data_IF_840227785551
#
_entry.id   IF_840227785551
#
_cell.length_a   1.000
_cell.length_b   1.000
_cell.length_c   1.000
_cell.angle_alpha   90.00
_cell.angle_beta   90.00
_cell.angle_gamma   90.00
#
_symmetry.space_group_name_H-M   'P 1'
#
loop_
_entity.id
_entity.type
_entity.pdbx_description
1 polymer ?
#
# COMPACT_ATOMS: atom_id res chain seq x y z
N UNK A 1 -27.24 -13.10 10.56
CA UNK A 1 -26.40 -13.08 10.92
C UNK A 1 -25.60 -11.31 10.68
N UNK A 2 -24.55 -11.45 11.14
CA UNK A 2 -23.31 -10.65 11.00
C UNK A 2 -22.57 -10.52 9.73
N UNK A 3 -22.58 -8.99 8.99
CA UNK A 3 -21.76 -9.66 7.61
C UNK A 3 -20.02 -9.59 8.20
N UNK A 4 -19.98 -10.79 6.99
CA UNK A 4 -18.23 -10.76 7.39
C UNK A 4 -17.56 -9.93 6.53
N UNK A 5 -15.99 -9.16 7.22
CA UNK A 5 -15.48 -8.47 6.69
C UNK A 5 -14.95 -9.08 5.42
N UNK A 6 -14.28 -8.16 4.65
CA UNK A 6 -13.48 -8.41 4.04
C UNK A 6 -12.29 -8.31 4.08
N UNK A 7 -11.94 -7.03 5.31
CA UNK A 7 -10.35 -6.89 5.14
C UNK A 7 -9.99 -7.12 6.82
N UNK A 8 -9.29 -7.27 7.21
CA UNK A 8 -9.03 -7.36 8.67
C UNK A 8 -7.47 -6.45 8.86
N UNK A 9 -7.76 -5.85 10.25
CA UNK A 9 -6.39 -4.97 10.60
C UNK A 9 -5.32 -6.13 11.05
N UNK A 10 -4.38 -5.97 9.99
CA UNK A 10 -3.04 -6.86 10.98
C UNK A 10 -1.87 -5.73 11.06
N UNK A 11 -1.18 -6.40 12.49
CA UNK A 11 -0.32 -5.40 13.12
C UNK A 11 1.17 -5.97 12.82
N UNK A 12 1.59 -4.80 11.65
CA UNK A 12 3.42 -5.30 11.15
C UNK A 12 3.99 -5.82 12.13
N UNK A 13 4.34 -4.82 13.28
CA UNK A 13 5.37 -5.53 14.45
C UNK A 13 3.43 -6.05 15.32
N UNK A 14 3.98 -7.44 15.39
CA UNK A 14 2.66 -8.19 16.16
C UNK A 14 2.62 -7.69 17.37
N UNK A 15 1.62 -7.87 18.16
CA UNK A 15 0.97 -7.51 19.57
C UNK A 15 1.37 -8.80 20.50
N UNK A 16 1.71 -9.94 19.86
CA UNK A 16 3.03 -10.67 20.82
C UNK A 16 4.17 -10.42 20.78
N UNK A 17 5.10 -9.73 19.64
CA UNK A 17 6.66 -9.72 19.76
C UNK A 17 6.33 -8.15 20.40
N UNK A 18 5.05 -6.96 20.77
CA UNK A 18 5.14 -5.81 21.47
C UNK A 18 5.24 -6.51 22.65
N UNK A 19 4.16 -7.18 23.43
CA UNK A 19 4.54 -8.30 24.50
C UNK A 19 5.68 -8.67 25.52
N UNK A 20 6.53 -9.25 24.60
CA UNK A 20 7.51 -9.39 25.21
C UNK A 20 8.45 -8.71 24.96
N UNK A 21 8.93 -7.75 23.87
CA UNK A 21 10.05 -7.08 24.09
C UNK A 21 9.86 -5.33 24.86
N UNK A 22 10.73 -5.71 25.65
CA UNK A 22 10.57 -4.45 26.72
C UNK A 22 11.35 -3.44 26.10
N UNK A 23 12.17 -3.11 25.25
CA UNK A 23 12.26 -2.30 24.47
C UNK A 23 11.28 -1.42 23.55
N UNK A 24 9.78 -2.16 23.26
CA UNK A 24 9.38 -1.44 22.88
C UNK A 24 7.95 -1.17 23.90
N UNK A 25 7.83 -2.06 24.29
CA UNK A 25 6.92 -1.19 25.67
C UNK A 25 7.54 -0.06 26.45
N UNK A 26 8.94 0.05 26.71
CA UNK A 26 9.40 1.50 27.04
C UNK A 26 9.29 2.64 25.85
N UNK A 27 9.67 2.19 24.99
CA UNK A 27 9.24 3.30 23.71
C UNK A 27 8.04 3.77 23.53
N UNK A 28 6.67 2.85 23.80
CA UNK A 28 5.13 3.18 23.96
C UNK A 28 5.15 3.78 25.06
N UNK A 29 5.72 3.59 26.17
CA UNK A 29 5.18 4.81 27.14
C UNK A 29 6.01 5.68 27.09
N UNK A 30 6.99 5.91 26.16
CA UNK A 30 7.30 7.49 26.51
C UNK A 30 7.00 8.35 25.11
N UNK A 31 5.77 7.59 24.63
CA UNK A 31 4.84 8.04 23.52
C UNK A 31 5.60 8.22 21.97
N UNK A 32 6.44 6.93 21.99
CA UNK A 32 7.42 6.83 20.56
C UNK A 32 7.20 5.21 19.59
N UNK A 33 6.33 4.51 20.30
CA UNK A 33 5.76 4.09 19.21
C UNK A 33 4.57 3.23 19.80
N UNK A 34 3.34 3.24 19.05
CA UNK A 34 1.84 2.86 18.61
C UNK A 34 1.60 1.65 18.45
N UNK A 35 1.34 0.83 19.40
CA UNK A 35 0.90 -0.77 18.81
C UNK A 35 -0.37 -0.42 18.02
N UNK A 36 -1.28 -0.27 17.95
CA UNK A 36 -2.04 -0.01 17.46
C UNK A 36 -2.43 1.08 16.21
N UNK A 37 -1.02 2.39 16.47
CA UNK A 37 -1.11 3.37 15.57
C UNK A 37 -1.27 3.19 14.17
N UNK A 38 -1.82 3.81 13.29
CA UNK A 38 -1.72 3.84 11.72
C UNK A 38 -0.59 3.10 11.05
N UNK A 39 1.00 3.82 11.38
CA UNK A 39 1.83 3.32 11.20
C UNK A 39 2.11 1.05 10.99
N UNK A 40 2.04 1.17 12.34
CA UNK A 40 1.75 -0.51 12.82
C UNK A 40 0.68 -1.01 12.06
N UNK A 41 -0.27 -0.28 11.73
CA UNK A 41 -1.84 -1.52 10.77
C UNK A 41 -1.49 -1.66 9.76
N UNK A 42 -2.16 -2.47 8.62
CA UNK A 42 -2.30 -2.32 7.64
C UNK A 42 -3.37 -3.27 7.47
N UNK A 43 -4.71 -2.78 6.56
CA UNK A 43 -5.73 -3.74 6.42
C UNK A 43 -5.59 -4.80 5.21
N UNK A 44 -5.67 -5.74 5.58
CA UNK A 44 -5.05 -7.29 4.79
C UNK A 44 -6.58 -8.07 4.27
N UNK A 45 -6.55 -8.35 3.05
CA UNK A 45 -7.63 -8.92 2.58
C UNK A 45 -8.04 -10.65 3.63
N UNK A 46 -9.15 -10.27 4.41
CA UNK A 46 -9.61 -11.66 5.07
C UNK A 46 -9.24 -13.26 4.10
N UNK A 47 -9.54 -13.17 3.40
CA UNK A 47 -9.37 -14.28 1.91
C UNK A 47 -8.18 -14.47 1.37
N UNK A 48 -7.88 -15.53 0.94
CA UNK A 48 -6.58 -15.84 -0.06
C UNK A 48 -6.99 -15.80 -1.37
N UNK A 49 -8.25 -15.71 -1.74
CA UNK A 49 -8.74 -15.36 -3.39
C UNK A 49 -8.37 -13.68 -3.45
N UNK A 50 -9.49 -13.10 -2.65
CA UNK A 50 -9.16 -11.56 -2.89
C UNK A 50 -7.73 -11.02 -3.13
N UNK A 51 -6.94 -11.49 -1.71
CA UNK A 51 -5.46 -11.25 -1.18
C UNK A 51 -4.50 -11.83 -2.90
N UNK A 52 -4.78 -13.01 -3.21
CA UNK A 52 -4.09 -13.01 -4.97
C UNK A 52 -5.06 -12.14 -5.92
N UNK A 53 -5.84 -12.01 -6.53
CA UNK A 53 -6.01 -10.87 -7.30
C UNK A 53 -5.53 -9.79 -6.71
N UNK A 54 -5.27 -9.11 -5.72
CA UNK A 54 -4.69 -8.21 -5.02
C UNK A 54 -3.26 -7.51 -5.42
N UNK A 55 -2.54 -9.09 -5.15
CA UNK A 55 -0.91 -8.80 -4.78
C UNK A 55 -0.57 -9.27 -3.79
N UNK A 56 -1.63 -9.52 -2.82
CA UNK A 56 -1.35 -9.19 -1.05
C UNK A 56 -1.27 -10.50 -0.19
N UNK A 57 -0.77 -9.85 1.00
CA UNK A 57 -0.64 -11.57 1.91
C UNK A 57 -2.24 -10.88 2.63
N UNK A 58 -3.06 -12.70 2.38
CA UNK A 58 -4.05 -13.01 3.14
C UNK A 58 -3.71 -12.47 4.46
N UNK A 59 -4.85 -12.25 5.46
CA UNK A 59 -5.20 -12.13 7.04
C UNK A 59 -6.39 -13.00 7.55
N UNK A 60 -6.61 -14.63 7.21
CA UNK A 60 -7.56 -15.28 7.86
C UNK A 60 -7.60 -15.53 9.42
N UNK A 61 -5.78 -15.14 9.83
CA UNK A 61 -5.25 -15.39 11.22
C UNK A 61 -4.41 -15.31 11.78
N UNK A 62 -3.84 -15.89 12.64
CA UNK A 62 -2.71 -15.52 13.21
C UNK A 62 -1.62 -15.90 12.06
N UNK A 63 -0.17 -15.17 12.13
CA UNK A 63 1.05 -14.98 11.03
C UNK A 63 1.73 -16.50 11.57
N UNK A 64 2.03 -16.82 10.34
CA UNK A 64 2.59 -18.16 9.89
C UNK A 64 4.42 -18.21 11.18
N UNK A 65 5.09 -19.53 11.63
CA UNK A 65 5.60 -18.38 12.58
C UNK A 65 7.15 -18.30 12.09
N UNK A 66 7.39 -18.68 10.44
CA UNK A 66 8.68 -17.30 10.25
C UNK A 66 8.46 -15.99 10.39
N UNK A 67 7.57 -15.30 9.92
CA UNK A 67 6.81 -14.06 10.12
C UNK A 67 7.59 -13.55 11.78
N UNK A 68 7.11 -14.42 12.69
CA UNK A 68 7.08 -14.15 14.14
C UNK A 68 7.88 -14.23 14.67
N UNK A 69 9.44 -15.36 14.54
CA UNK A 69 10.42 -15.52 14.88
C UNK A 69 11.24 -14.62 13.95
N UNK A 70 11.47 -14.36 12.82
CA UNK A 70 12.02 -13.33 11.74
C UNK A 70 11.70 -11.83 12.63
N UNK A 71 11.28 -11.46 13.34
CA UNK A 71 10.83 -10.09 13.52
C UNK A 71 10.88 -10.11 15.29
N UNK A 72 10.96 -10.90 15.66
CA UNK A 72 11.57 -11.18 17.10
C UNK A 72 13.15 -10.88 17.61
N UNK A 73 13.86 -12.20 16.11
CA UNK A 73 14.93 -11.95 16.34
C UNK A 73 15.44 -10.37 15.85
N UNK A 74 14.25 -9.17 14.69
CA UNK A 74 15.01 -8.67 14.68
C UNK A 74 14.44 -6.99 15.55
N UNK A 75 13.65 -7.49 16.89
CA UNK A 75 13.61 -6.72 17.68
C UNK A 75 14.38 -7.05 18.92
N UNK A 76 14.88 -8.21 18.92
CA UNK A 76 15.89 -8.23 20.29
C UNK A 76 17.10 -7.83 19.32
N UNK A 77 17.91 -7.57 18.26
CA UNK A 77 18.83 -7.14 17.84
C UNK A 77 18.99 -5.30 18.00
N UNK A 78 17.92 -5.13 18.25
CA UNK A 78 17.45 -3.39 18.35
C UNK A 78 17.61 -3.22 20.20
N UNK A 79 17.29 -4.00 20.55
CA UNK A 79 16.92 -4.12 22.09
C UNK A 79 17.98 -4.17 22.52
N UNK A 80 18.89 -5.20 22.02
CA UNK A 80 20.24 -5.37 22.82
C UNK A 80 21.43 -4.50 22.07
N UNK A 81 20.50 -3.07 21.25
CA UNK A 81 21.89 -2.53 20.42
C UNK A 81 22.41 -1.18 21.87
N UNK A 82 23.47 -0.64 21.19
CA UNK A 82 23.90 0.01 22.35
C UNK A 82 22.62 1.13 23.15
N UNK A 83 21.73 1.40 21.64
CA UNK A 83 21.03 3.16 21.71
C UNK A 83 19.56 1.89 22.78
N UNK A 84 19.08 0.68 22.41
CA UNK A 84 18.53 0.05 22.71
C UNK A 84 18.96 -0.08 24.43
N UNK A 85 20.00 -0.53 25.09
CA UNK A 85 20.20 -0.69 26.25
C UNK A 85 20.20 0.73 26.63
N UNK A 86 20.71 1.79 25.97
CA UNK A 86 20.81 3.17 26.48
C UNK A 86 19.56 3.71 27.10
N UNK A 87 18.59 3.51 25.97
CA UNK A 87 16.81 3.53 26.11
C UNK A 87 16.38 2.65 27.36
N UNK A 88 16.72 1.68 27.73
CA UNK A 88 16.58 0.99 28.81
C UNK A 88 16.91 1.68 30.45
N UNK A 89 18.03 2.37 30.15
CA UNK A 89 18.85 3.23 31.20
C UNK A 89 17.90 4.47 31.03
N UNK A 90 17.37 4.72 30.32
CA UNK A 90 16.31 6.15 30.33
C UNK A 90 17.03 6.94 29.72
N UNK A 91 17.60 7.35 28.67
CA UNK A 91 18.57 8.13 27.62
C UNK A 91 17.69 8.25 26.87
N UNK A 92 16.86 9.78 26.89
CA UNK A 92 15.78 9.76 25.97
C UNK A 92 16.14 10.06 24.26
N UNK A 93 17.92 10.36 24.27
CA UNK A 93 18.75 10.54 22.80
C UNK A 93 18.74 9.36 22.08
N UNK A 94 19.42 8.28 23.00
CA UNK A 94 19.02 7.04 22.62
C UNK A 94 17.59 6.60 22.12
N UNK A 95 17.01 6.64 23.21
CA UNK A 95 15.09 6.43 23.10
C UNK A 95 14.31 6.60 21.23
N UNK A 96 15.16 8.69 20.97
CA UNK A 96 14.59 8.59 19.49
C UNK A 96 15.87 8.49 18.41
N UNK A 97 16.53 7.69 18.56
CA UNK A 97 17.09 6.97 17.83
C UNK A 97 16.81 5.66 17.62
N UNK A 98 16.88 4.80 18.58
CA UNK A 98 16.19 3.22 18.29
C UNK A 98 14.47 3.35 18.21
N UNK A 99 13.94 4.75 18.26
CA UNK A 99 12.70 4.18 17.98
C UNK A 99 12.64 4.83 16.93
N UNK A 100 13.37 5.52 15.92
CA UNK A 100 13.53 5.71 14.37
C UNK A 100 14.46 4.50 13.95
N UNK A 101 14.88 3.49 14.56
CA UNK A 101 15.36 2.12 13.84
C UNK A 101 13.92 1.29 13.88
N UNK A 102 13.13 1.44 15.02
CA UNK A 102 11.86 0.50 15.12
C UNK A 102 11.02 0.96 13.94
N UNK A 103 10.86 2.21 13.89
CA UNK A 103 10.28 2.75 13.10
C UNK A 103 10.09 2.36 11.50
N UNK A 104 11.22 2.68 10.79
CA UNK A 104 12.24 2.20 9.85
C UNK A 104 12.11 0.63 9.48
N UNK A 105 11.95 0.21 10.67
CA UNK A 105 11.90 -1.59 10.45
C UNK A 105 10.45 -1.76 10.05
N UNK A 106 9.49 -1.05 10.40
CA UNK A 106 7.91 -1.20 10.36
C UNK A 106 7.10 -0.41 9.23
N UNK A 107 8.23 0.38 8.72
CA UNK A 107 7.80 0.98 7.16
C UNK A 107 8.73 -0.11 5.92
N UNK A 108 9.65 -0.91 6.31
CA UNK A 108 10.46 -2.01 5.76
C UNK A 108 9.19 -3.07 5.11
N UNK A 109 8.82 -3.31 6.77
CA UNK A 109 8.33 -4.87 6.26
C UNK A 109 6.54 -4.38 5.89
N UNK A 110 6.24 -3.32 5.97
CA UNK A 110 5.06 -2.53 5.28
C UNK A 110 4.69 -2.98 3.85
N UNK A 111 6.31 -2.23 3.87
CA UNK A 111 6.52 -1.92 1.80
C UNK A 111 6.79 -3.63 1.24
N UNK A 112 7.02 -4.63 2.48
CA UNK A 112 7.29 -5.86 1.83
C UNK A 112 6.02 -6.47 1.39
N UNK A 113 4.69 -6.30 2.65
CA UNK A 113 3.73 -6.61 3.24
C UNK A 113 2.92 -6.20 1.60
N UNK A 114 2.94 -4.79 0.83
CA UNK A 114 2.28 -3.72 0.24
C UNK A 114 2.88 -4.37 -1.59
N UNK A 115 3.97 -4.51 -1.35
CA UNK A 115 4.76 -5.30 -2.54
C UNK A 115 3.99 -6.70 -2.95
N UNK A 116 4.01 -7.50 -1.96
CA UNK A 116 3.68 -8.59 -1.90
C UNK A 116 5.40 -9.55 -1.92
N UNK A 117 5.98 -9.15 -1.67
CA UNK A 117 7.16 -9.52 -1.61
C UNK A 117 7.22 -10.21 0.04
N UNK A 118 6.70 -9.39 1.25
CA UNK A 118 6.59 -9.91 2.20
C UNK A 118 5.22 -10.66 2.27
N UNK A 119 5.24 -12.00 3.03
CA UNK A 119 3.71 -12.52 4.14
C UNK A 119 3.71 -12.98 4.68
N UNK A 120 2.42 -12.69 5.52
CA UNK A 120 2.57 -12.94 7.18
C UNK A 120 1.89 -14.22 7.33
N UNK A 121 0.59 -15.25 6.34
CA UNK A 121 0.10 -15.73 6.34
C UNK A 121 0.05 -16.98 4.75
N UNK A 122 -0.06 -17.82 4.54
CA UNK A 122 -0.13 -19.04 3.20
C UNK A 122 -0.74 -17.87 2.18
N UNK A 123 -0.32 -17.40 1.05
CA UNK A 123 -1.08 -16.87 0.03
C UNK A 123 -1.48 -18.55 -1.18
N UNK A 124 -2.67 -17.98 -1.55
CA UNK A 124 -3.34 -18.73 -2.30
C UNK A 124 -2.51 -19.65 -3.44
N UNK A 125 -1.71 -20.72 -3.55
CA UNK A 125 -0.80 -21.13 -4.58
C UNK A 125 0.21 -21.56 -3.73
N UNK A 126 0.40 -21.22 -2.42
CA UNK A 126 1.62 -21.65 -1.72
C UNK A 126 1.26 -22.89 -0.59
N UNK A 127 2.47 -23.57 -0.53
CA UNK A 127 2.52 -24.34 1.15
C UNK A 127 3.09 -23.37 2.34
N UNK A 128 2.71 -24.11 3.15
CA UNK A 128 3.39 -23.14 4.16
C UNK A 128 4.75 -22.98 4.59
N UNK A 129 5.42 -24.34 3.78
CA UNK A 129 6.80 -24.35 3.91
C UNK A 129 7.15 -23.11 3.00
N UNK A 130 6.78 -23.33 1.81
CA UNK A 130 7.13 -22.03 0.99
C UNK A 130 6.78 -20.38 1.55
N UNK A 131 5.88 -20.85 1.74
CA UNK A 131 5.09 -18.76 2.28
C UNK A 131 6.94 -18.72 3.59
N UNK A 132 6.75 -19.78 4.40
CA UNK A 132 7.90 -19.00 5.25
C UNK A 132 9.18 -19.27 4.66
N UNK A 133 9.76 -19.83 3.87
CA UNK A 133 10.93 -19.52 2.96
C UNK A 133 10.69 -18.57 2.34
N UNK A 134 10.13 -17.71 1.86
CA UNK A 134 9.55 -16.43 1.39
C UNK A 134 10.41 -15.59 1.91
N UNK A 135 9.47 -15.90 3.83
CA UNK A 135 9.71 -14.35 4.74
C UNK A 135 11.19 -14.79 5.48
N UNK A 136 11.60 -15.97 5.21
CA UNK A 136 12.86 -15.96 5.61
C UNK A 136 13.88 -15.25 4.85
N UNK A 137 13.43 -15.82 3.51
CA UNK A 137 14.21 -14.94 2.49
C UNK A 137 14.12 -13.54 2.55
N UNK A 138 13.04 -12.87 2.63
CA UNK A 138 13.16 -11.23 2.54
C UNK A 138 13.82 -11.17 3.90
N UNK A 139 13.58 -11.59 4.78
CA UNK A 139 14.84 -11.39 5.99
C UNK A 139 16.13 -11.68 5.93
N UNK A 140 16.48 -12.50 5.51
CA UNK A 140 17.29 -12.93 4.93
C UNK A 140 18.27 -11.36 4.08
N UNK A 141 17.54 -11.13 3.31
CA UNK A 141 18.22 -9.49 2.48
C UNK A 141 17.60 -8.48 2.73
N UNK A 142 17.36 -7.61 3.88
CA UNK A 142 16.22 -6.40 4.58
C UNK A 142 17.06 -5.74 4.34
N UNK A 143 18.09 -5.64 4.38
CA UNK A 143 19.19 -4.31 3.70
C UNK A 143 19.44 -4.15 2.36
N UNK A 144 19.15 -4.92 1.76
CA UNK A 144 19.44 -4.74 -0.01
C UNK A 144 18.19 -4.15 -0.07
N UNK A 145 16.74 -5.00 0.37
CA UNK A 145 15.60 -4.51 0.19
C UNK A 145 15.44 -3.19 0.42
N UNK A 146 15.77 -2.96 1.69
CA UNK A 146 15.62 -1.25 1.98
C UNK A 146 16.33 -0.47 1.26
N UNK A 147 17.65 -0.71 0.73
CA UNK A 147 18.22 0.07 -0.14
C UNK A 147 17.40 0.31 -1.87
N UNK A 148 17.11 -0.74 -1.81
CA UNK A 148 16.59 -0.99 -3.52
C UNK A 148 14.63 -0.08 -3.23
N UNK A 149 14.31 -0.39 -1.97
CA UNK A 149 12.84 0.49 -1.90
C UNK A 149 13.39 1.93 -0.93
N UNK A 150 14.25 2.70 -0.69
CA UNK A 150 14.36 3.00 0.26
C UNK A 150 13.14 4.64 -0.35
N UNK A 151 13.09 4.77 -1.65
CA UNK A 151 11.68 5.95 -1.41
C UNK A 151 10.39 5.67 -1.52
N UNK A 152 10.11 4.31 -1.59
CA UNK A 152 8.72 3.67 -1.14
C UNK A 152 8.72 3.29 0.41
N UNK A 153 9.71 3.20 1.01
CA UNK A 153 9.58 3.50 2.43
C UNK A 153 9.39 4.52 3.21
N UNK A 154 10.21 5.28 2.14
CA UNK A 154 10.08 6.92 2.66
C UNK A 154 8.48 7.73 2.59
N UNK A 155 8.25 7.26 1.55
CA UNK A 155 6.52 7.30 1.30
C UNK A 155 5.38 7.08 2.12
N UNK A 156 5.81 6.24 2.80
CA UNK A 156 5.04 4.90 3.49
C UNK A 156 5.16 5.48 4.69
N UNK A 157 6.09 6.17 5.15
CA UNK A 157 6.64 6.98 6.41
C UNK A 157 5.94 7.80 6.54
N UNK A 158 5.67 8.55 5.53
CA UNK A 158 5.14 10.13 5.59
C UNK A 158 3.31 10.10 5.21
N UNK A 159 2.97 8.60 5.08
CA UNK A 159 1.39 8.93 4.33
C UNK A 159 0.60 8.96 5.54
N UNK A 160 -0.76 9.68 5.41
CA UNK A 160 -1.66 9.69 6.64
C UNK A 160 -2.20 9.19 6.92
N UNK A 161 -2.58 8.69 8.09
CA UNK A 161 -3.37 8.02 9.10
C UNK A 161 -4.36 6.87 8.13
N UNK A 162 -5.33 7.34 8.03
CA UNK A 162 -5.85 6.51 6.90
C UNK A 162 -5.34 5.83 5.95
N UNK A 163 -4.28 6.61 5.16
CA UNK A 163 -4.07 5.91 3.84
C UNK A 163 -3.03 4.73 4.40
N UNK A 164 -2.20 5.26 5.23
CA UNK A 164 -1.22 4.01 5.89
C UNK A 164 -2.00 2.99 6.51
N UNK A 165 -3.04 2.70 6.56
CA UNK A 165 -3.69 1.88 7.10
C UNK A 165 -4.06 1.04 5.77
N UNK A 166 -4.68 1.19 4.41
CA UNK A 166 -4.85 1.49 3.70
C UNK A 166 -4.21 0.82 2.39
N UNK A 167 -2.64 0.92 2.28
CA UNK A 167 -1.57 1.29 1.61
C UNK A 167 -1.75 0.04 0.59
N UNK A 168 -2.02 -1.02 1.05
CA UNK A 168 -2.10 -2.35 0.31
C UNK A 168 -3.49 -1.90 -0.98
N UNK A 169 -3.98 -1.21 -0.38
CA UNK A 169 -5.58 -0.93 -1.70
C UNK A 169 -5.45 0.30 -1.99
N UNK A 170 -4.35 1.14 -1.86
CA UNK A 170 -4.28 2.55 -2.29
C UNK A 170 -3.35 2.44 -3.21
N UNK A 171 -2.33 1.20 -3.38
CA UNK A 171 -1.64 0.87 -4.16
C UNK A 171 -1.80 1.53 -5.68
N UNK A 172 -2.97 1.05 -5.84
CA UNK A 172 -3.46 1.15 -7.49
C UNK A 172 -5.11 0.98 -7.38
N UNK A 173 -5.49 1.64 -8.80
CA UNK A 173 -6.90 1.73 -8.71
C UNK A 173 -7.58 0.42 -9.34
N UNK A 174 -6.60 -0.44 -9.36
CA UNK A 174 -7.30 -2.11 -9.53
C UNK A 174 -7.58 -2.17 -8.34
N UNK A 175 -6.79 -2.31 -7.20
CA UNK A 175 -6.76 -2.53 -5.71
C UNK A 175 -8.11 -1.70 -5.29
N UNK A 176 -8.00 -0.75 -5.23
CA UNK A 176 -9.25 0.05 -4.83
C UNK A 176 -10.75 -0.67 -5.43
N UNK A 177 -10.44 -1.12 -7.04
CA UNK A 177 -12.20 -1.52 -7.50
C UNK A 177 -12.36 -3.27 -7.03
N UNK A 178 -11.22 -4.07 -6.84
CA UNK A 178 -10.90 -5.10 -6.10
C UNK A 178 -11.55 -4.74 -4.77
N UNK A 179 -11.50 -4.15 -4.08
CA UNK A 179 -11.63 -3.93 -2.66
C UNK A 179 -13.26 -3.35 -2.29
N UNK A 180 -13.45 -2.09 -3.52
CA UNK A 180 -15.22 -2.08 -3.69
C UNK A 180 -16.05 -3.18 -3.93
N UNK A 181 -15.76 -4.06 -4.71
CA UNK A 181 -15.77 -5.26 -5.56
C UNK A 181 -16.68 -6.40 -4.34
N UNK A 182 -15.36 -6.42 -3.32
CA UNK A 182 -15.66 -6.92 -2.42
C UNK A 182 -16.14 -7.17 -1.33
N UNK A 183 -16.46 -5.77 -1.05
CA UNK A 183 -17.58 -4.88 0.25
C UNK A 183 -18.68 -4.43 -0.12
N UNK A 184 -19.01 -4.59 -1.52
CA UNK A 184 -20.47 -4.28 -1.94
C UNK A 184 -21.13 -6.11 -2.36
N UNK A 185 -20.30 -6.79 -1.77
CA UNK A 185 -21.08 -7.98 -1.85
C UNK A 185 -21.92 -8.33 -0.77
N UNK A 186 -23.62 -9.11 -1.14
CA UNK A 186 -24.31 -9.67 0.03
C UNK A 186 -23.58 -10.21 1.34
N UNK A 187 -23.51 -9.30 2.52
CA UNK A 187 -23.14 -10.76 3.37
C UNK A 187 -21.87 -10.31 4.34
N UNK A 188 -20.99 -9.22 3.73
CA UNK A 188 -20.14 -8.61 3.68
C UNK A 188 -20.00 -7.70 4.09
N UNK A 189 -18.75 -6.99 4.70
CA UNK A 189 -18.59 -5.63 5.18
C UNK A 189 -16.68 -5.66 4.77
N UNK A 190 -16.32 -3.99 5.01
CA UNK A 190 -15.09 -3.65 5.35
C UNK A 190 -14.43 -4.24 6.35
N UNK A 191 -14.58 -3.44 7.61
CA UNK A 191 -13.84 -4.51 8.95
C UNK A 191 -14.36 -3.37 9.97
N UNK A 192 -14.73 -3.68 11.34
CA UNK A 192 -15.05 -2.56 12.40
C UNK A 192 -14.11 -1.34 12.72
N UNK A 193 -15.11 0.18 12.44
CA UNK A 193 -14.59 1.26 12.52
C UNK A 193 -13.46 1.49 13.40
N UNK A 194 -13.06 0.64 14.61
CA UNK A 194 -12.00 1.04 15.15
C UNK A 194 -10.68 0.18 14.60
N UNK A 195 -10.41 -0.08 13.45
CA UNK A 195 -9.95 -0.96 12.57
C UNK A 195 -9.47 0.14 11.14
N UNK A 196 -10.55 1.43 11.17
CA UNK A 196 -10.22 1.99 9.40
C UNK A 196 -11.11 1.91 9.12
N UNK A 197 -12.81 1.33 9.57
CA UNK A 197 -13.73 0.75 8.70
C UNK A 197 -13.86 1.68 7.06
N UNK A 198 -14.85 1.46 6.87
CA UNK A 198 -15.91 1.93 5.12
C UNK A 198 -15.05 3.65 5.36
N UNK A 199 -15.41 4.27 6.09
CA UNK A 199 -15.54 5.25 6.34
C UNK A 199 -13.22 5.71 6.32
N UNK A 200 -12.66 5.30 6.87
CA UNK A 200 -11.15 5.48 6.20
C UNK A 200 -10.85 5.11 5.28
N UNK A 201 -11.30 3.68 4.36
CA UNK A 201 -11.21 3.92 3.28
C UNK A 201 -11.26 4.67 2.05
N UNK A 202 -12.77 5.29 2.13
CA UNK A 202 -12.96 6.46 1.70
C UNK A 202 -11.92 7.74 1.18
N UNK A 203 -11.28 7.76 2.82
CA UNK A 203 -10.71 9.14 3.56
C UNK A 203 -9.11 8.38 2.74
N UNK A 204 -8.94 7.27 3.13
CA UNK A 204 -7.49 6.84 2.48
C UNK A 204 -7.34 6.74 1.18
N UNK A 205 -8.56 6.73 -0.27
CA UNK A 205 -8.54 6.87 -1.38
C UNK A 205 -8.30 8.27 -1.68
N UNK A 206 -9.03 9.23 -1.01
CA UNK A 206 -8.86 10.77 -1.29
C UNK A 206 -7.24 11.21 -0.78
N UNK A 207 -7.01 10.59 0.06
CA UNK A 207 -5.57 11.01 1.02
C UNK A 207 -4.54 10.53 -0.25
N UNK A 208 -4.46 9.50 -0.54
CA UNK A 208 -3.57 8.96 -1.71
C UNK A 208 -3.99 9.51 -2.92
N UNK A 209 -4.94 9.80 -3.73
CA UNK A 209 -5.26 10.27 -4.65
C UNK A 209 -5.39 12.16 -4.70
N UNK A 210 -4.86 12.93 -3.56
CA UNK A 210 -4.65 14.20 -3.52
C UNK A 210 -3.11 14.35 -3.38
N UNK A 211 -2.28 13.41 -2.93
CA UNK A 211 -1.38 13.18 -2.83
C UNK A 211 -0.26 12.43 -3.94
N UNK A 212 -1.03 12.29 -5.11
CA UNK A 212 -0.75 12.19 -6.66
C UNK A 212 -0.57 10.51 -6.38
N UNK A 213 -0.34 9.82 -5.30
CA UNK A 213 0.22 8.31 -5.26
C UNK A 213 -0.96 7.42 -6.14
N UNK A 214 -2.27 7.52 -6.21
CA UNK A 214 -2.95 7.09 -6.54
C UNK A 214 -3.89 8.08 -7.54
N UNK A 215 -3.82 7.63 -9.26
CA UNK A 215 -4.38 8.21 -10.23
C UNK A 215 -5.71 7.36 -10.30
N UNK A 216 -6.93 8.37 -10.48
CA UNK A 216 -8.07 7.62 -10.53
C UNK A 216 -8.37 7.77 -11.75
N UNK A 217 -8.90 7.49 -12.38
CA UNK A 217 -10.07 7.47 -13.65
C UNK A 217 -11.38 7.94 -13.27
N UNK A 218 -12.17 8.91 -14.37
CA UNK A 218 -13.74 8.98 -13.99
C UNK A 218 -14.53 7.68 -14.06
N UNK A 219 -14.73 6.69 -14.24
CA UNK A 219 -15.66 5.58 -14.42
C UNK A 219 -15.38 5.21 -12.63
N UNK A 220 -13.93 5.30 -12.27
CA UNK A 220 -13.56 4.99 -10.92
C UNK A 220 -13.82 5.81 -9.94
N UNK A 221 -13.49 6.92 -10.40
CA UNK A 221 -14.30 7.93 -9.67
C UNK A 221 -15.67 8.34 -9.68
N UNK A 222 -16.55 8.07 -10.42
CA UNK A 222 -17.91 8.24 -10.47
C UNK A 222 -18.24 7.06 -9.74
N UNK A 223 -17.48 6.04 -9.36
CA UNK A 223 -17.95 4.70 -8.51
C UNK A 223 -18.00 5.03 -7.16
N UNK A 224 -16.72 5.49 -6.76
CA UNK A 224 -16.37 6.00 -5.74
C UNK A 224 -17.19 7.11 -4.62
N UNK A 225 -17.99 8.18 -5.40
CA UNK A 225 -18.60 8.99 -4.63
C UNK A 225 -19.88 8.36 -4.86
N UNK A 226 -20.33 7.09 -5.43
CA UNK A 226 -22.00 6.69 -5.17
C UNK A 226 -21.32 5.72 -3.86
N UNK A 227 -19.93 4.89 -3.58
CA UNK A 227 -20.03 4.30 -2.75
C UNK A 227 -19.90 5.34 -1.26
N UNK A 228 -18.67 6.20 -1.53
CA UNK A 228 -18.50 7.14 -0.49
C UNK A 228 -18.96 8.39 -0.35
N UNK A 229 -20.67 8.71 -0.60
CA UNK A 229 -21.23 9.91 -0.82
C UNK A 229 -20.71 10.55 -0.10
N UNK A 230 -20.89 10.74 1.77
CA UNK A 230 -20.61 11.64 2.70
C UNK A 230 -18.88 11.43 3.02
N UNK A 231 -18.38 10.62 2.45
CA UNK A 231 -16.98 10.83 2.75
C UNK A 231 -15.96 11.08 1.74
N UNK A 232 -16.43 11.37 0.82
CA UNK A 232 -15.34 11.82 -0.47
C UNK A 232 -15.42 13.50 -0.52
N UNK A 233 -14.35 13.82 -0.97
CA UNK A 233 -13.92 15.32 -1.08
C UNK A 233 -14.66 15.60 -2.33
N UNK A 234 -15.17 16.72 -2.86
CA UNK A 234 -15.80 17.19 -4.29
C UNK A 234 -15.11 17.08 -5.05
N UNK A 235 -13.56 16.95 -5.06
CA UNK A 235 -12.28 17.09 -6.09
C UNK A 235 -11.38 16.12 -6.41
N UNK A 236 -11.83 14.90 -6.77
CA UNK A 236 -10.49 13.99 -6.65
C UNK A 236 -9.56 14.98 -7.69
N UNK A 237 -8.27 14.57 -7.22
CA UNK A 237 -7.48 15.89 -7.85
C UNK A 237 -6.87 14.81 -9.24
N UNK A 238 -7.34 15.81 -10.22
CA UNK A 238 -7.27 14.58 -11.60
C UNK A 238 -5.09 14.86 -11.46
N UNK A 239 -4.64 13.72 -12.31
CA UNK A 239 -3.42 13.63 -12.51
C UNK A 239 -3.44 15.28 -14.14
N UNK A 240 -2.23 16.04 -13.58
CA UNK A 240 -2.37 16.62 -14.80
C UNK A 240 -1.80 15.85 -15.83
N UNK A 241 -2.24 16.29 -17.34
CA UNK A 241 -1.58 15.76 -18.22
C UNK A 241 -0.04 16.11 -18.43
N UNK A 242 0.80 15.75 -17.76
CA UNK A 242 1.90 16.26 -18.01
C UNK A 242 2.46 15.74 -19.26
N UNK A 243 3.73 16.91 -18.98
CA UNK A 243 4.60 16.73 -20.89
C UNK A 243 4.46 15.50 -21.54
N UNK A 244 4.48 14.29 -20.94
CA UNK A 244 5.05 13.16 -21.42
C UNK A 244 3.93 12.58 -22.76
N UNK A 245 1.81 12.86 -22.15
CA UNK A 245 1.17 12.75 -23.44
C UNK A 245 1.45 13.98 -24.53
N UNK A 246 1.86 14.92 -24.20
CA UNK A 246 1.97 16.32 -25.39
C UNK A 246 3.45 15.75 -26.18
N UNK A 247 4.11 15.25 -25.53
CA UNK A 247 5.69 14.64 -26.52
C UNK A 247 5.06 13.02 -26.65
N UNK A 248 4.45 12.64 -26.70
CA UNK A 248 3.73 10.88 -27.17
C UNK A 248 2.89 11.78 -28.37
N UNK A 249 2.16 12.47 -28.12
CA UNK A 249 1.59 12.87 -29.61
C UNK A 249 2.23 13.81 -30.08
N UNK A 250 3.19 14.36 -30.03
CA UNK A 250 4.01 14.94 -30.97
C UNK A 250 4.93 14.04 -31.96
N UNK A 251 5.58 12.83 -30.89
CA UNK A 251 5.87 11.90 -31.82
C UNK A 251 5.32 11.28 -32.57
N UNK A 252 4.29 10.86 -32.07
CA UNK A 252 3.09 10.09 -32.91
C UNK A 252 3.34 10.91 -34.33
N UNK A 253 2.63 12.19 -34.17
CA UNK A 253 2.56 13.02 -35.10
C UNK A 253 3.58 12.92 -36.12
N UNK A 254 5.07 13.30 -35.44
CA UNK A 254 6.55 12.99 -36.17
C UNK A 254 6.17 12.09 -37.40
N UNK A 255 5.97 10.89 -36.59
CA UNK A 255 5.97 9.37 -37.15
C UNK A 255 5.05 9.46 -38.04
N UNK A 256 4.38 10.15 -38.25
CA UNK A 256 2.93 10.30 -39.92
C UNK A 256 3.49 11.38 -40.49
N UNK A 257 4.52 12.33 -40.42
CA UNK A 257 5.35 13.26 -41.68
C UNK A 257 5.98 12.73 -41.86
N UNK A 258 6.47 11.45 -41.42
CA UNK A 258 7.54 10.72 -41.68
C UNK A 258 7.29 10.07 -43.28
N UNK A 259 6.27 9.36 -42.83
CA UNK A 259 5.52 8.52 -44.08
C UNK A 259 4.55 9.12 -44.93
N UNK A 260 4.54 10.54 -45.02
CA UNK A 260 3.71 11.05 -46.09
C UNK A 260 2.82 11.19 -45.64
N UNK A 261 2.08 11.13 -44.58
CA UNK A 261 0.80 11.14 -43.92
C UNK A 261 0.13 12.92 -43.61
N UNK A 262 -0.58 13.65 -44.25
CA UNK A 262 -0.94 14.56 -43.55
C UNK A 262 -2.38 14.52 -43.25
N UNK A 263 -2.56 14.47 -41.96
CA UNK A 263 -3.85 15.03 -41.79
C UNK A 263 -4.04 16.27 -41.07
N UNK A 264 -5.75 16.87 -40.98
CA UNK A 264 -5.75 18.34 -40.52
C UNK A 264 -6.33 17.84 -39.20
N UNK A 265 -5.94 18.30 -38.32
CA UNK A 265 -7.18 18.08 -36.97
C UNK A 265 -8.36 18.66 -37.38
N UNK A 266 -9.33 18.47 -36.94
CA UNK A 266 -10.94 19.33 -36.69
C UNK A 266 -11.08 20.03 -35.64
N UNK A 267 -11.24 21.97 -35.98
CA UNK A 267 -11.25 22.58 -34.88
C UNK A 267 -12.25 22.37 -33.73
N UNK A 268 -13.46 21.72 -34.35
CA UNK A 268 -14.71 21.38 -33.50
C UNK A 268 -15.08 20.23 -33.85
N UNK A 269 -15.54 19.13 -32.69
CA UNK A 269 -16.18 18.45 -32.55
C UNK A 269 -17.11 17.23 -33.73
N UNK A 270 -15.89 16.82 -34.64
CA UNK A 270 -16.58 15.62 -35.70
C UNK A 270 -15.13 14.82 -35.68
N UNK A 271 -16.01 13.05 -36.26
CA UNK A 271 -15.30 12.16 -36.28
C UNK A 271 -13.85 12.16 -37.58
N UNK A 272 -13.16 10.96 -37.40
CA UNK A 272 -12.13 11.37 -37.71
C UNK A 272 -12.51 10.81 -39.43
N UNK A 273 -11.78 11.31 -40.94
CA UNK A 273 -12.21 10.66 -41.91
C UNK A 273 -10.33 10.42 -42.51
N UNK A 274 -10.16 9.12 -43.41
CA UNK A 274 -8.99 8.84 -43.83
C UNK A 274 -8.99 8.76 -45.29
N UNK A 275 -8.33 9.94 -46.49
CA UNK A 275 -8.74 10.33 -47.07
C UNK A 275 -6.99 9.69 -47.94
N UNK A 276 -6.37 8.79 -48.68
CA UNK A 276 -5.27 8.40 -49.44
C UNK A 276 -5.34 8.92 -50.39
N UNK A 277 -3.90 9.75 -51.00
CA UNK A 277 -3.43 10.18 -52.14
C UNK A 277 -2.79 9.14 -53.23
N UNK A 278 -3.84 8.52 -53.94
CA UNK A 278 -2.58 7.89 -55.11
C UNK A 278 -2.34 8.48 -55.92
N UNK A 279 -0.94 8.43 -56.21
CA UNK A 279 -0.33 9.15 -57.18
C UNK A 279 -0.40 8.67 -59.04
N UNK A 280 -0.66 9.32 -59.85
CA UNK A 280 -0.38 8.58 -61.60
C UNK A 280 1.10 8.77 -61.53
N UNK A 281 0.99 7.72 -62.46
CA UNK A 281 2.53 7.53 -63.35
C UNK A 281 3.09 8.69 -64.20
#
# INVERSE_FOLDING_TARGET
MADTPAFQGHHVIEQAAFSESRLLRSLSRSGLFELHGPRNILNLPADQALAARMGLSPHPGGPLGAYSEELANRLERLELSPDGQATLRGDQAAAQRIAARVNGLTDTLKVGLVNGDLVSNTPQGMTPQQANAKIRAFHGDLAAYQQSHAGQIADVGKMAAAEARWAGVTRSEGNVQLALDAIDQPGTSTLSDGWGGRQSLGTAIAEANQAGRLPITEPVEARLRLAFAQEMPPVIARPSAGPRLFQALQAKAASWRARGLQRRLPEHGGFLVLVSRVRPA
#
